data_IF_898522879391
#
_entry.id   IF_898522879391
#
_cell.length_a   1.000
_cell.length_b   1.000
_cell.length_c   1.000
_cell.angle_alpha   90.00
_cell.angle_beta   90.00
_cell.angle_gamma   90.00
#
_symmetry.space_group_name_H-M   'P 1'
#
loop_
_entity.id
_entity.type
_entity.pdbx_description
1 polymer ?
#
# COMPACT_ATOMS: atom_id res chain seq x y z
N UNK A 1 0.21 58.15 -51.67
CA UNK A 1 0.92 56.84 -52.02
C UNK A 1 0.18 55.75 -50.76
N UNK A 2 0.29 54.78 -50.94
CA UNK A 2 -0.23 53.33 -50.47
C UNK A 2 0.12 53.17 -48.66
N UNK A 3 -0.67 52.99 -48.29
CA UNK A 3 -1.32 51.74 -47.07
C UNK A 3 -0.13 51.00 -46.35
N UNK A 4 -0.62 51.60 -45.09
CA UNK A 4 -0.25 50.88 -43.40
C UNK A 4 -1.89 50.25 -42.91
N UNK A 5 -1.86 48.98 -43.26
CA UNK A 5 -3.17 48.38 -42.43
C UNK A 5 -2.45 48.28 -40.77
N UNK A 6 -3.07 48.53 -39.86
CA UNK A 6 -3.65 48.18 -38.25
C UNK A 6 -4.90 48.06 -37.95
N UNK A 7 -5.21 46.41 -38.07
CA UNK A 7 -6.01 45.89 -37.58
C UNK A 7 -5.95 45.53 -35.87
N UNK A 8 -6.77 46.19 -35.32
CA UNK A 8 -6.99 46.37 -33.95
C UNK A 8 -8.02 45.56 -33.50
N UNK A 9 -8.20 44.21 -33.77
CA UNK A 9 -9.45 42.95 -33.03
C UNK A 9 -9.37 43.08 -31.61
N UNK A 10 -10.94 43.31 -31.43
CA UNK A 10 -11.50 43.56 -30.07
C UNK A 10 -11.08 41.99 -29.16
N UNK A 11 -11.37 42.80 -27.84
CA UNK A 11 -11.82 41.77 -26.78
C UNK A 11 -12.28 40.80 -26.33
N UNK A 12 -11.72 39.65 -25.96
CA UNK A 12 -12.46 38.14 -25.08
C UNK A 12 -12.42 38.85 -23.93
N UNK A 13 -13.00 39.31 -23.19
CA UNK A 13 -13.13 39.45 -21.63
C UNK A 13 -13.27 38.36 -21.28
N UNK A 14 -12.24 37.66 -19.90
CA UNK A 14 -12.13 36.70 -19.56
C UNK A 14 -12.81 36.81 -18.25
N UNK A 15 -14.01 36.15 -18.00
CA UNK A 15 -15.30 36.07 -17.04
C UNK A 15 -14.03 35.87 -16.11
N UNK A 16 -13.98 36.17 -15.18
CA UNK A 16 -13.15 35.54 -13.88
C UNK A 16 -14.64 35.41 -12.71
N UNK A 17 -14.85 34.25 -13.10
CA UNK A 17 -16.21 34.31 -12.02
C UNK A 17 -15.43 34.76 -10.47
N UNK A 18 -15.72 35.02 -9.39
CA UNK A 18 -15.55 34.63 -7.99
C UNK A 18 -15.83 33.35 -7.66
N UNK A 19 -14.54 33.09 -7.09
CA UNK A 19 -14.17 31.78 -6.40
C UNK A 19 -15.31 32.05 -5.22
N UNK A 20 -16.47 31.88 -4.95
CA UNK A 20 -17.23 32.32 -4.13
C UNK A 20 -17.56 30.44 -3.55
N UNK A 21 -16.66 29.78 -3.26
CA UNK A 21 -16.55 28.35 -2.64
C UNK A 21 -15.39 27.85 -1.63
N UNK A 22 -15.35 29.15 -0.69
CA UNK A 22 -14.89 28.61 0.58
C UNK A 22 -15.46 29.26 1.86
N UNK A 23 -16.17 28.35 1.99
CA UNK A 23 -17.30 28.38 3.46
C UNK A 23 -17.61 27.14 3.55
N UNK A 24 -17.36 26.77 4.90
CA UNK A 24 -16.59 27.35 6.06
C UNK A 24 -15.74 26.26 6.63
N UNK A 25 -14.86 26.84 7.25
CA UNK A 25 -14.09 26.08 8.57
C UNK A 25 -14.67 25.90 9.27
N UNK A 26 -16.34 25.76 9.23
CA UNK A 26 -16.78 25.05 10.49
C UNK A 26 -16.91 23.36 11.04
N UNK A 27 -16.98 22.97 10.01
CA UNK A 27 -17.32 21.46 10.16
C UNK A 27 -15.77 20.63 10.92
N UNK A 28 -14.97 21.51 11.23
CA UNK A 28 -13.77 20.72 11.94
C UNK A 28 -14.16 20.92 13.53
N UNK A 29 -15.24 20.54 14.14
CA UNK A 29 -15.13 20.38 15.29
C UNK A 29 -16.34 19.19 15.57
N UNK A 30 -16.46 18.19 14.73
CA UNK A 30 -16.88 17.03 15.10
C UNK A 30 -15.84 16.37 16.24
N UNK A 31 -16.46 16.23 17.04
CA UNK A 31 -15.12 15.34 18.03
C UNK A 31 -15.23 14.22 17.72
N UNK A 32 -13.89 14.13 18.13
CA UNK A 32 -13.19 12.58 16.99
C UNK A 32 -13.19 11.66 18.31
N UNK A 33 -14.43 11.14 18.36
CA UNK A 33 -14.78 10.20 19.23
C UNK A 33 -13.58 8.89 18.70
N UNK A 34 -13.00 8.97 20.26
CA UNK A 34 -11.88 7.69 19.90
C UNK A 34 -11.81 6.75 19.45
N UNK A 35 -10.94 6.23 18.57
CA UNK A 35 -11.74 4.24 18.08
C UNK A 35 -11.34 3.58 19.18
N UNK A 36 -12.26 2.28 19.30
CA UNK A 36 -12.46 1.63 20.77
C UNK A 36 -10.54 0.82 20.32
N UNK A 37 -9.72 0.88 21.53
CA UNK A 37 -8.30 -0.18 20.68
C UNK A 37 -8.73 -1.52 21.02
N UNK A 38 -7.99 -2.07 19.55
CA UNK A 38 -7.99 -3.42 19.25
C UNK A 38 -7.10 -4.32 20.71
N UNK A 39 -8.07 -5.02 21.61
CA UNK A 39 -6.71 -5.46 22.33
C UNK A 39 -6.01 -6.84 21.32
N UNK A 40 -4.89 -6.79 21.47
CA UNK A 40 -3.37 -7.62 20.93
C UNK A 40 -2.72 -8.18 22.12
N UNK A 41 -2.20 -9.27 21.79
CA UNK A 41 -1.14 -9.46 22.58
C UNK A 41 0.06 -9.82 21.39
N UNK A 42 1.71 -9.71 22.12
CA UNK A 42 2.50 -9.87 21.07
C UNK A 42 3.14 -11.14 21.33
N UNK A 43 3.19 -12.33 20.62
CA UNK A 43 4.00 -13.44 20.88
C UNK A 43 5.24 -12.99 19.77
N UNK A 44 6.25 -13.07 20.59
CA UNK A 44 7.64 -12.73 19.87
C UNK A 44 8.07 -14.36 19.47
N UNK A 45 7.55 -15.33 19.59
CA UNK A 45 7.88 -16.49 19.48
C UNK A 45 7.30 -17.34 18.13
N UNK A 46 6.08 -16.81 17.71
CA UNK A 46 5.52 -17.34 16.90
C UNK A 46 5.75 -18.04 15.89
N UNK A 47 6.69 -17.60 15.06
CA UNK A 47 7.45 -17.88 13.74
C UNK A 47 8.33 -18.69 13.76
N UNK A 48 8.41 -19.99 14.07
CA UNK A 48 9.37 -20.67 14.21
C UNK A 48 9.90 -20.95 12.51
N UNK A 49 11.07 -19.99 13.12
CA UNK A 49 12.30 -20.01 11.26
C UNK A 49 13.39 -21.18 12.05
N UNK A 50 13.68 -21.69 10.77
CA UNK A 50 15.18 -22.50 10.75
C UNK A 50 16.49 -21.46 10.63
N UNK A 51 17.12 -22.41 11.68
CA UNK A 51 18.41 -21.48 12.02
C UNK A 51 19.16 -21.01 10.72
N UNK A 52 18.74 -21.23 9.72
CA UNK A 52 19.78 -20.68 8.14
C UNK A 52 19.14 -19.77 7.44
N UNK A 53 18.01 -19.15 8.21
CA UNK A 53 16.77 -17.78 7.90
C UNK A 53 17.44 -17.17 9.14
N UNK A 54 17.63 -15.76 8.52
CA UNK A 54 17.02 -14.41 9.01
C UNK A 54 15.95 -13.81 8.55
N UNK A 55 14.75 -14.01 8.39
CA UNK A 55 14.56 -12.46 8.25
C UNK A 55 14.76 -11.37 7.94
N UNK A 56 14.50 -10.23 7.20
CA UNK A 56 14.97 -9.03 6.86
C UNK A 56 13.56 -7.89 7.34
N UNK A 57 13.20 -6.82 6.44
CA UNK A 57 11.91 -6.01 6.65
C UNK A 57 11.01 -7.03 6.37
N UNK A 58 9.95 -7.28 6.54
CA UNK A 58 8.61 -7.87 6.18
C UNK A 58 8.00 -6.74 5.50
N UNK A 59 7.70 -6.93 4.59
CA UNK A 59 6.72 -5.75 3.68
C UNK A 59 5.66 -6.38 3.02
N UNK A 60 4.86 -7.54 3.32
CA UNK A 60 3.73 -8.16 2.89
C UNK A 60 3.49 -8.95 3.86
N UNK A 61 1.85 -9.39 4.02
CA UNK A 61 1.30 -10.82 4.76
C UNK A 61 0.06 -11.07 4.28
N UNK A 62 -0.09 -12.33 3.74
CA UNK A 62 -1.30 -12.92 3.17
C UNK A 62 -1.37 -14.27 4.07
N UNK A 63 -3.14 -14.91 3.86
CA UNK A 63 -3.41 -16.14 3.70
C UNK A 63 -4.03 -16.69 2.70
N UNK A 64 -3.33 -17.70 2.67
CA UNK A 64 -4.46 -18.50 1.76
C UNK A 64 -6.04 -19.65 2.27
N UNK A 65 -6.50 -20.02 1.66
CA UNK A 65 -7.93 -20.66 2.27
C UNK A 65 -7.60 -21.75 3.42
N UNK A 66 -6.37 -21.99 3.36
CA UNK A 66 -5.98 -23.31 4.34
C UNK A 66 -5.76 -22.31 5.70
N UNK A 67 -5.75 -21.17 5.51
CA UNK A 67 -4.74 -20.64 6.91
C UNK A 67 -3.48 -20.35 6.84
N UNK A 68 -2.17 -21.09 6.04
CA UNK A 68 -1.08 -20.51 5.65
C UNK A 68 -0.95 -19.33 5.45
N UNK A 69 0.18 -18.97 6.32
CA UNK A 69 0.58 -17.60 6.38
C UNK A 69 1.92 -17.21 5.44
N UNK A 70 1.51 -16.36 4.55
CA UNK A 70 3.02 -16.20 3.81
C UNK A 70 3.40 -14.78 3.63
N UNK A 71 4.58 -14.81 4.32
CA UNK A 71 5.18 -13.78 5.03
C UNK A 71 6.26 -12.81 3.24
N UNK A 72 6.33 -11.82 2.96
CA UNK A 72 6.98 -11.29 1.96
C UNK A 72 8.31 -10.01 2.78
N UNK A 73 9.46 -10.95 2.13
CA UNK A 73 10.75 -10.73 3.23
C UNK A 73 11.28 -10.11 1.97
N UNK A 74 12.15 -8.87 2.50
CA UNK A 74 13.46 -8.29 1.98
C UNK A 74 14.42 -8.91 1.94
N UNK A 75 14.54 -9.84 2.63
CA UNK A 75 16.33 -10.41 2.26
C UNK A 75 16.43 -11.56 1.47
N UNK A 76 17.06 -12.64 1.38
CA UNK A 76 18.06 -13.64 0.53
C UNK A 76 16.63 -15.09 0.24
N UNK A 77 15.65 -14.71 1.21
CA UNK A 77 14.30 -15.34 0.90
C UNK A 77 13.43 -14.88 1.14
N UNK A 78 12.72 -14.86 -0.23
CA UNK A 78 11.97 -13.22 -0.70
C UNK A 78 10.03 -14.01 0.26
N UNK A 79 9.66 -15.11 -0.01
CA UNK A 79 8.61 -15.20 0.25
C UNK A 79 8.59 -16.73 1.11
N UNK A 80 8.37 -16.61 2.03
CA UNK A 80 8.15 -17.42 3.38
C UNK A 80 6.94 -17.82 3.62
N UNK A 81 6.50 -19.55 3.68
CA UNK A 81 5.63 -20.18 3.93
C UNK A 81 5.57 -20.96 5.36
N UNK A 82 4.41 -20.54 6.24
CA UNK A 82 4.05 -20.87 7.61
C UNK A 82 2.88 -21.52 7.73
N UNK A 83 2.63 -22.61 8.22
CA UNK A 83 1.27 -23.40 9.07
C UNK A 83 0.34 -22.28 10.04
N UNK A 84 -0.96 -22.26 10.13
CA UNK A 84 -1.26 -21.43 10.85
C UNK A 84 -0.97 -21.45 12.36
N UNK A 85 -0.30 -22.32 12.57
CA UNK A 85 0.31 -22.57 14.14
C UNK A 85 1.79 -21.31 13.94
N UNK A 86 2.62 -20.82 13.05
CA UNK A 86 3.79 -20.66 12.78
C UNK A 86 4.86 -21.47 12.21
N UNK A 87 4.66 -22.61 12.43
CA UNK A 87 5.56 -23.40 11.55
C UNK A 87 6.05 -23.17 10.30
N UNK A 88 7.53 -23.45 10.59
CA UNK A 88 7.95 -22.59 9.28
C UNK A 88 7.43 -23.97 8.02
N UNK A 89 7.11 -24.24 6.67
CA UNK A 89 6.77 -24.90 5.91
C UNK A 89 8.17 -24.83 4.50
N UNK A 90 8.02 -23.84 3.91
CA UNK A 90 9.03 -23.77 2.94
C UNK A 90 9.55 -22.42 2.61
N UNK A 91 10.40 -21.84 1.64
CA UNK A 91 10.39 -20.74 1.05
C UNK A 91 10.35 -20.43 -0.61
N UNK A 92 10.14 -19.93 -1.11
CA UNK A 92 10.01 -19.23 -2.45
C UNK A 92 10.55 -18.04 -3.12
N UNK A 93 11.00 -18.65 -3.79
CA UNK A 93 11.52 -17.34 -5.04
C UNK A 93 13.39 -17.13 -4.19
N UNK A 94 13.99 -18.24 -3.62
CA UNK A 94 15.09 -17.89 -3.51
C UNK A 94 15.90 -17.74 -4.59
N UNK A 95 17.03 -16.43 -5.09
CA UNK A 95 17.63 -16.44 -5.56
C UNK A 95 17.19 -15.72 -6.96
N UNK A 96 15.69 -15.31 -6.92
CA UNK A 96 15.04 -14.93 -7.89
C UNK A 96 14.78 -13.13 -7.71
N UNK A 97 15.29 -12.76 -8.89
CA UNK A 97 15.22 -11.40 -9.48
C UNK A 97 13.84 -10.63 -8.83
N UNK A 98 12.79 -11.47 -9.05
CA UNK A 98 11.06 -10.77 -9.75
C UNK A 98 10.42 -9.96 -8.55
N UNK A 99 11.73 -10.36 -7.08
CA UNK A 99 10.65 -10.03 -5.39
C UNK A 99 11.35 -8.99 -5.03
N UNK A 100 12.52 -8.18 -6.11
CA UNK A 100 13.26 -6.96 -5.25
C UNK A 100 12.14 -5.56 -5.19
N UNK A 101 10.97 -5.74 -5.69
CA UNK A 101 10.67 -4.54 -5.63
C UNK A 101 8.73 -5.24 -5.44
N UNK A 102 8.49 -6.04 -4.86
CA UNK A 102 7.31 -6.44 -4.26
C UNK A 102 6.92 -5.83 -3.24
N UNK A 103 5.83 -5.32 -3.32
CA UNK A 103 5.21 -4.61 -1.99
C UNK A 103 4.40 -5.64 -1.43
N UNK A 104 3.41 -6.35 -1.76
CA UNK A 104 2.25 -7.02 -1.28
C UNK A 104 2.52 -8.41 -2.17
N UNK A 105 1.90 -9.25 -0.86
CA UNK A 105 1.05 -10.64 -1.69
C UNK A 105 -0.25 -10.87 -1.51
N UNK A 106 -1.03 -11.69 -2.14
CA UNK A 106 -2.41 -11.75 -1.90
C UNK A 106 -2.70 -13.40 -2.53
N UNK A 107 -3.87 -13.94 -2.54
CA UNK A 107 -4.74 -14.74 -2.99
C UNK A 107 -5.87 -14.30 -3.17
N UNK A 108 -6.19 -15.13 -4.69
CA UNK A 108 -7.70 -15.22 -4.88
C UNK A 108 -8.46 -15.69 -4.45
N UNK A 109 -9.52 -16.04 -4.65
CA UNK A 109 -10.61 -16.82 -4.10
C UNK A 109 -10.18 -18.56 -4.77
N UNK A 110 -9.61 -18.73 -5.92
CA UNK A 110 -9.01 -20.15 -5.69
C UNK A 110 -7.62 -20.26 -5.69
N UNK A 111 -6.69 -19.84 -4.82
CA UNK A 111 -5.77 -19.46 -3.89
C UNK A 111 -4.43 -19.37 -4.54
N UNK A 112 -4.62 -18.40 -6.33
CA UNK A 112 -3.89 -17.95 -6.83
C UNK A 112 -3.33 -16.83 -6.29
N UNK A 113 -1.82 -17.17 -6.29
CA UNK A 113 -1.10 -15.97 -5.70
C UNK A 113 -0.27 -14.74 -6.70
#
# INVERSE_FOLDING_TARGET
>A
MKQIVAAALALAASASAPLVGQSDNARMRASTASAPQLRFHVDEEFFKLPDNIWPSEAVGVALNSKGHIFLLNRGNHPLLEFMPDGSFVRSIGDGSTIFHAAHSVRFDAEDNM
#
